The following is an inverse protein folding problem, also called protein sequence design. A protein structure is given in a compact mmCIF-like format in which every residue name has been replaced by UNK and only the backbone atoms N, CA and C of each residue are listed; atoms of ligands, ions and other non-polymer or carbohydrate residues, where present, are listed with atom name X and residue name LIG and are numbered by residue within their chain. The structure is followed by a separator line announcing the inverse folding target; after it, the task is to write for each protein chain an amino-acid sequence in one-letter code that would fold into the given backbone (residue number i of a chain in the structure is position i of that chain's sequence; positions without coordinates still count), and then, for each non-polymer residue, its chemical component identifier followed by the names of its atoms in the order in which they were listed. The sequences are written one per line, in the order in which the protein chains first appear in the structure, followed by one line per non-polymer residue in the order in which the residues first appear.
data_IF_138858108528
#
_entry.id   IF_138858108528
#
_cell.length_a   1.000
_cell.length_b   1.000
_cell.length_c   1.000
_cell.angle_alpha   90.00
_cell.angle_beta   90.00
_cell.angle_gamma   90.00
#
_symmetry.space_group_name_H-M   'P 1'
#
loop_
_entity.id
_entity.type
_entity.pdbx_description
1 polymer ?
#
# COMPACT_ATOMS: atom_id res chain seq x y z
N UNK A 1 -23.76 1.45 -8.93
CA UNK A 1 -22.47 0.01 -9.01
C UNK A 1 -21.65 0.90 -8.34
N UNK A 2 -20.55 0.86 -7.00
CA UNK A 2 -19.79 1.22 -6.71
C UNK A 2 -18.20 0.78 -7.73
N UNK A 3 -17.85 1.69 -8.56
CA UNK A 3 -16.57 1.10 -9.25
C UNK A 3 -15.65 1.34 -8.26
N UNK A 4 -14.99 -0.34 -7.81
CA UNK A 4 -13.79 -0.50 -7.47
C UNK A 4 -13.05 -0.37 -8.34
N UNK A 5 -12.05 0.55 -8.94
CA UNK A 5 -10.91 0.41 -9.44
C UNK A 5 -9.96 -0.37 -9.52
N UNK A 6 -9.24 -0.87 -9.94
CA UNK A 6 -8.05 -2.04 -9.80
C UNK A 6 -7.73 -1.80 -9.15
N UNK A 7 -7.67 -2.62 -7.94
CA UNK A 7 -7.05 -3.05 -6.35
C UNK A 7 -5.93 -3.98 -6.20
N UNK A 8 -5.14 -3.62 -6.28
CA UNK A 8 -3.58 -3.69 -5.64
C UNK A 8 -3.39 -4.02 -4.29
N UNK A 9 -3.73 -5.60 -3.64
CA UNK A 9 -3.69 -5.87 -2.33
C UNK A 9 -1.93 -6.26 -2.04
N UNK A 10 -1.35 -5.47 -1.19
CA UNK A 10 0.54 -6.27 -0.94
C UNK A 10 0.42 -6.66 -0.49
N UNK A 11 -0.79 -7.96 -0.05
CA UNK A 11 -0.97 -9.63 0.23
C UNK A 11 -0.59 -10.90 -0.94
N UNK A 12 -1.59 -10.09 -2.19
CA UNK A 12 -1.08 -10.83 -3.28
C UNK A 12 0.17 -10.77 -3.85
N UNK A 13 1.34 -9.98 -3.21
CA UNK A 13 2.71 -9.53 -4.29
C UNK A 13 3.30 -10.16 -3.09
N UNK A 14 3.09 -10.79 -1.83
CA UNK A 14 3.98 -11.63 -1.28
C UNK A 14 4.17 -10.76 0.30
N UNK A 15 3.26 -10.00 0.46
CA UNK A 15 3.36 -9.50 1.60
C UNK A 15 3.55 -10.53 2.61
N UNK A 16 4.60 -10.68 4.05
CA UNK A 16 4.36 -11.59 4.75
C UNK A 16 2.96 -11.36 5.64
N UNK A 17 2.89 -12.87 6.29
CA UNK A 17 2.07 -12.78 7.57
C UNK A 17 2.60 -12.66 8.66
N UNK A 18 3.80 -12.11 9.42
CA UNK A 18 4.39 -12.42 10.10
C UNK A 18 5.14 -11.05 10.12
N UNK A 19 5.46 -10.50 11.53
CA UNK A 19 6.15 -9.09 11.85
C UNK A 19 7.89 -9.09 11.71
N UNK A 20 8.31 -10.11 11.06
CA UNK A 20 9.56 -10.31 11.18
C UNK A 20 10.53 -10.28 9.72
N UNK A 21 9.60 -10.65 8.53
CA UNK A 21 10.04 -10.27 7.31
C UNK A 21 10.21 -9.29 7.07
N UNK A 22 11.06 -8.45 5.69
CA UNK A 22 10.69 -7.37 5.23
C UNK A 22 10.08 -7.59 4.06
N UNK A 23 8.35 -6.46 4.05
CA UNK A 23 7.63 -6.60 3.32
C UNK A 23 7.98 -6.09 2.09
N UNK A 24 8.89 -4.74 2.50
CA UNK A 24 9.30 -3.72 1.12
C UNK A 24 9.53 -4.04 -0.11
N UNK A 25 9.57 -5.55 -0.82
CA UNK A 25 9.20 -5.62 -1.88
C UNK A 25 8.13 -5.60 -2.41
N UNK A 26 7.06 -6.76 -1.87
CA UNK A 26 5.82 -6.49 -1.91
C UNK A 26 5.49 -5.09 -2.22
N UNK A 27 5.04 -4.16 -1.13
CA UNK A 27 4.86 -3.09 -1.46
C UNK A 27 5.13 -2.52 -2.79
N UNK A 28 6.12 -2.46 -3.10
CA UNK A 28 7.13 -1.64 -4.38
C UNK A 28 6.33 -2.44 -5.36
N UNK A 29 6.76 -3.56 -5.41
CA UNK A 29 5.33 -4.49 -6.42
C UNK A 29 4.04 -4.53 -6.93
N UNK A 30 3.53 -4.24 -6.01
CA UNK A 30 2.04 -3.79 -5.87
C UNK A 30 1.82 -2.47 -6.34
N UNK A 31 2.62 -1.29 -6.07
CA UNK A 31 2.94 -0.12 -6.48
C UNK A 31 3.36 0.25 -8.03
N UNK A 32 3.92 -0.16 -8.08
CA UNK A 32 4.53 -0.72 -9.75
C UNK A 32 3.43 -0.68 -10.71
N UNK A 33 2.90 -2.16 -9.97
CA UNK A 33 1.22 -2.46 -11.37
C UNK A 33 0.20 -1.49 -10.96
N UNK A 34 0.03 -0.88 -9.67
CA UNK A 34 -1.01 0.35 -9.34
C UNK A 34 -0.65 1.54 -10.30
N UNK A 35 0.67 2.05 -10.40
CA UNK A 35 1.14 3.02 -10.98
C UNK A 35 1.20 3.10 -12.39
N UNK A 36 1.37 1.90 -13.22
CA UNK A 36 1.66 1.26 -14.37
C UNK A 36 -0.02 0.90 -14.89
N UNK A 37 -1.48 0.84 -14.19
CA UNK A 37 -2.61 0.75 -14.80
C UNK A 37 -2.93 2.06 -15.47
N UNK A 38 -3.90 1.20 -16.36
CA UNK A 38 -4.40 2.54 -17.25
C UNK A 38 -6.01 2.66 -17.38
N UNK A 39 -6.85 1.77 -16.54
CA UNK A 39 -8.33 1.57 -16.44
C UNK A 39 -8.35 2.35 -14.73
N UNK A 40 -9.71 3.07 -15.19
CA UNK A 40 -9.97 3.20 -13.85
C UNK A 40 -8.74 4.00 -12.80
N UNK A 41 -9.42 4.41 -11.51
CA UNK A 41 -8.33 4.68 -10.42
C UNK A 41 -8.28 3.65 -9.15
N UNK A 42 -6.34 3.36 -9.96
CA UNK A 42 -6.13 2.21 -9.02
C UNK A 42 -6.05 2.17 -7.88
N UNK A 43 -6.24 1.31 -6.60
CA UNK A 43 -5.96 1.44 -5.54
C UNK A 43 -4.70 0.25 -5.12
N UNK A 44 -3.91 0.78 -4.39
CA UNK A 44 -2.93 0.30 -3.81
C UNK A 44 -3.69 0.02 -2.64
N UNK A 45 -3.90 -1.04 -1.82
CA UNK A 45 -4.85 -1.71 -0.09
C UNK A 45 -3.74 -2.32 0.37
N UNK A 46 -3.53 -1.57 1.81
CA UNK A 46 -3.12 -2.15 2.55
C UNK A 46 -3.80 -2.65 3.69
N UNK A 47 -3.98 -3.71 3.93
CA UNK A 47 -4.78 -4.53 5.21
C UNK A 47 -4.82 -4.24 6.10
N UNK A 48 -5.87 -4.72 7.14
CA UNK A 48 -5.26 -4.02 8.55
C UNK A 48 -5.34 -5.22 9.57
N UNK A 49 -5.30 -6.57 8.75
CA UNK A 49 -5.20 -7.49 9.72
C UNK A 49 -4.18 -8.26 9.82
N UNK A 50 -3.15 -7.39 9.69
CA UNK A 50 -1.37 -7.59 9.61
C UNK A 50 -0.46 -6.50 10.32
N UNK A 51 0.46 -6.86 10.72
CA UNK A 51 1.53 -5.81 11.14
C UNK A 51 2.56 -6.24 9.96
N UNK A 52 2.85 -4.76 9.57
CA UNK A 52 3.98 -5.49 7.95
C UNK A 52 4.86 -4.42 8.53
N UNK A 53 6.03 -5.09 8.04
CA UNK A 53 7.75 -4.56 8.46
C UNK A 53 8.02 -3.75 7.22
N UNK A 54 8.27 -2.75 7.25
CA UNK A 54 8.56 -2.24 6.04
C UNK A 54 10.15 -0.81 6.27
N UNK A 55 11.14 -1.04 5.42
CA UNK A 55 12.39 0.20 5.05
C UNK A 55 11.27 1.39 3.99
N UNK A 56 12.16 2.62 4.08
CA UNK A 56 11.67 3.67 4.10
C UNK A 56 11.09 2.97 2.07
N UNK A 57 9.93 3.49 2.26
CA UNK A 57 9.21 3.58 0.61
C UNK A 57 8.53 4.44 0.38
N UNK A 58 9.57 4.61 -1.16
CA UNK A 58 9.14 5.79 -2.04
C UNK A 58 8.06 5.12 -3.19
N UNK A 59 6.86 5.90 -3.08
CA UNK A 59 6.34 5.98 -4.03
C UNK A 59 6.59 6.76 -5.39
N UNK A 60 7.19 6.40 -6.13
CA UNK A 60 7.45 6.99 -7.37
C UNK A 60 6.72 7.19 -8.65
N UNK A 61 6.46 8.19 -9.29
CA UNK A 61 5.75 8.13 -10.81
C UNK A 61 6.67 7.84 -11.91
N UNK A 62 6.78 7.95 -13.02
CA UNK A 62 5.15 8.66 -13.76
C UNK A 62 4.44 7.99 -13.81
N UNK A 63 2.84 7.37 -13.59
CA UNK A 63 1.65 6.36 -13.08
C UNK A 63 1.10 7.04 -14.31
N UNK A 64 0.56 6.46 -15.29
CA UNK A 64 -0.43 6.09 -16.25
C UNK A 64 -1.66 6.83 -16.13
N UNK A 65 -1.97 5.96 -14.72
CA UNK A 65 -3.46 6.71 -14.13
C UNK A 65 -3.69 8.10 -14.16
N UNK A 66 -4.45 9.08 -14.22
CA UNK A 66 -4.33 10.64 -13.98
C UNK A 66 -4.29 10.13 -12.15
N UNK A 67 -4.65 9.49 -11.48
CA UNK A 67 -4.88 9.61 -9.79
C UNK A 67 -4.86 8.35 -9.82
N UNK A 68 -4.00 7.64 -8.22
CA UNK A 68 -3.65 6.30 -7.87
C UNK A 68 -4.03 6.36 -6.07
N UNK A 69 -5.10 5.87 -5.59
CA UNK A 69 -5.55 5.76 -4.14
C UNK A 69 -4.33 4.64 -3.64
N UNK A 70 -3.81 5.28 -2.28
CA UNK A 70 -3.20 4.76 -1.03
C UNK A 70 -3.88 4.30 -0.22
N UNK A 71 -4.57 3.05 -0.14
CA UNK A 71 -6.08 2.51 1.09
C UNK A 71 -5.45 2.14 1.79
N UNK A 72 -4.83 2.64 3.25
CA UNK A 72 -4.40 1.96 4.32
C UNK A 72 -5.64 1.96 5.30
N UNK A 73 -5.55 0.48 5.33
CA UNK A 73 -6.73 -0.20 6.41
C UNK A 73 -6.54 0.17 7.51
N UNK A 74 -5.33 0.37 8.27
CA UNK A 74 -4.96 0.47 9.48
C UNK A 74 -5.47 1.01 10.44
N UNK A 75 -4.92 1.07 11.51
CA UNK A 75 -5.08 2.68 12.52
C UNK A 75 -3.59 3.05 12.64
N UNK A 76 -3.20 4.34 12.15
CA UNK A 76 -2.36 4.37 12.74
C UNK A 76 -2.19 5.65 14.18
N UNK A 77 -1.62 5.22 14.66
CA UNK A 77 -1.60 5.61 16.24
C UNK A 77 -0.33 6.84 15.96
N UNK A 78 -0.68 8.07 16.40
CA UNK A 78 0.40 9.17 16.43
C UNK A 78 1.58 8.65 17.75
N UNK A 79 2.67 9.35 17.84
CA UNK A 79 3.78 9.35 19.09
C UNK A 79 3.27 10.26 19.60
N UNK A 80 2.75 9.69 20.59
CA UNK A 80 2.59 10.42 22.11
C UNK A 80 3.31 11.84 22.14
N UNK A 81 3.27 13.02 22.72
CA UNK A 81 4.50 13.50 23.12
C UNK A 81 4.72 13.58 24.64
N UNK A 82 5.84 12.73 24.88
CA UNK A 82 5.83 12.49 26.42
C UNK A 82 6.26 14.02 26.69
N UNK A 83 5.51 14.34 27.77
CA UNK A 83 5.57 15.52 29.01
C UNK A 83 6.04 16.76 28.51
N UNK A 84 4.93 17.42 28.93
CA UNK A 84 5.11 18.85 29.16
C UNK A 84 5.62 18.96 30.81
#
# INVERSE_FOLDING_TARGET
MNQEGSIFNVLDYGASRDSKTDDTHAYMAAWKEACGATKDTPTLLIPSEKIFKLQSVRFRGPCKSESVHVKLKRTIIAPRKDGD
#
